data_IF_890615778059
#
_entry.id   IF_890615778059
#
_cell.length_a   1.000
_cell.length_b   1.000
_cell.length_c   1.000
_cell.angle_alpha   90.00
_cell.angle_beta   90.00
_cell.angle_gamma   90.00
#
_symmetry.space_group_name_H-M   'P 1'
#
loop_
_entity.id
_entity.type
_entity.pdbx_description
1 polymer ?
#
# COMPACT_ATOMS: atom_id res chain seq x y z
N UNK A 1 92.65 8.92 13.61
CA UNK A 1 91.33 9.00 14.81
C UNK A 1 90.16 9.76 14.55
N UNK A 2 90.43 11.37 13.52
CA UNK A 2 89.66 11.63 14.01
C UNK A 2 87.89 11.63 12.88
N UNK A 3 88.07 10.54 11.89
CA UNK A 3 87.22 10.05 10.92
C UNK A 3 86.36 9.18 11.88
N UNK A 4 86.31 8.27 12.69
CA UNK A 4 86.39 7.24 13.28
C UNK A 4 85.27 7.94 14.77
N UNK A 5 85.32 9.11 14.86
CA UNK A 5 84.64 10.01 15.77
C UNK A 5 83.60 10.44 15.37
N UNK A 6 84.18 11.09 14.02
CA UNK A 6 82.97 11.60 13.26
C UNK A 6 81.70 10.52 13.50
N UNK A 7 82.00 9.64 12.64
CA UNK A 7 81.14 8.60 12.40
C UNK A 7 80.20 7.81 13.38
N UNK A 8 80.94 7.89 14.44
CA UNK A 8 80.56 7.58 16.05
C UNK A 8 79.13 8.81 15.95
N UNK A 9 79.48 10.18 16.24
CA UNK A 9 78.46 11.10 16.28
C UNK A 9 77.48 11.32 15.78
N UNK A 10 77.33 11.17 14.25
CA UNK A 10 76.79 11.07 13.26
C UNK A 10 75.55 9.82 13.62
N UNK A 11 75.93 8.86 13.98
CA UNK A 11 75.51 7.85 14.13
C UNK A 11 74.44 7.83 15.46
N UNK A 12 75.05 8.24 16.65
CA UNK A 12 74.36 8.75 17.88
C UNK A 12 73.23 9.60 17.41
N UNK A 13 73.52 10.52 16.81
CA UNK A 13 72.52 11.56 16.61
C UNK A 13 71.29 10.96 15.95
N UNK A 14 71.64 10.18 14.76
CA UNK A 14 70.03 9.52 13.97
C UNK A 14 69.82 8.50 14.90
N UNK A 15 70.19 7.83 15.98
CA UNK A 15 69.35 7.01 16.81
C UNK A 15 68.68 7.90 18.13
N UNK A 16 69.24 9.11 18.55
CA UNK A 16 68.60 9.83 19.20
C UNK A 16 67.27 10.39 18.53
N UNK A 17 67.18 10.73 17.12
CA UNK A 17 66.43 11.52 16.13
C UNK A 17 64.97 10.14 16.05
N UNK A 18 66.03 8.81 15.95
CA UNK A 18 64.80 7.65 15.62
C UNK A 18 64.07 7.46 16.55
N UNK A 19 64.58 8.15 18.20
CA UNK A 19 63.88 7.17 19.87
C UNK A 19 63.20 8.36 19.78
N UNK A 20 63.14 9.78 19.71
CA UNK A 20 61.86 10.50 19.87
C UNK A 20 60.97 10.28 18.89
N UNK A 21 61.05 10.06 17.24
CA UNK A 21 60.10 9.52 16.40
C UNK A 21 59.26 8.12 16.75
N UNK A 22 59.91 7.51 17.22
CA UNK A 22 59.42 6.33 18.02
C UNK A 22 58.41 6.77 19.10
N UNK A 23 58.76 7.40 20.26
CA UNK A 23 57.64 7.89 21.20
C UNK A 23 56.70 8.94 20.78
N UNK A 24 56.97 9.65 19.76
CA UNK A 24 55.90 10.82 18.84
C UNK A 24 54.88 9.62 18.21
N UNK A 25 55.32 8.34 17.93
CA UNK A 25 54.28 7.92 17.01
C UNK A 25 53.36 7.19 18.32
N UNK A 26 54.28 6.83 19.39
CA UNK A 26 53.49 5.71 20.53
C UNK A 26 52.53 6.49 20.88
N UNK A 27 53.04 8.00 21.50
CA UNK A 27 52.14 9.00 21.94
C UNK A 27 50.40 9.28 21.11
N UNK A 28 50.97 8.86 19.61
CA UNK A 28 49.54 8.81 19.12
C UNK A 28 49.02 7.97 18.77
N UNK A 29 49.44 6.55 18.74
CA UNK A 29 48.65 5.80 19.21
C UNK A 29 48.14 5.60 20.07
N UNK A 30 48.16 5.94 21.44
CA UNK A 30 47.59 6.04 22.53
C UNK A 30 46.04 7.25 22.57
N UNK A 31 46.43 8.12 22.26
CA UNK A 31 46.07 9.25 21.38
C UNK A 31 44.46 8.48 20.74
N UNK A 32 44.78 7.78 19.60
CA UNK A 32 43.83 7.42 19.00
C UNK A 32 43.58 6.27 19.63
N UNK A 33 43.93 5.34 20.13
CA UNK A 33 42.98 4.32 21.22
C UNK A 33 42.00 4.71 21.84
N UNK A 34 42.12 6.23 22.63
CA UNK A 34 41.68 6.65 23.75
C UNK A 34 40.01 7.34 22.81
N UNK A 35 40.66 7.62 21.84
CA UNK A 35 39.40 8.19 20.48
C UNK A 35 38.39 7.13 20.48
N UNK A 36 39.11 6.32 19.28
CA UNK A 36 38.27 5.41 19.58
C UNK A 36 37.46 4.44 20.65
N UNK A 37 38.19 4.38 21.68
CA UNK A 37 37.31 3.81 22.90
C UNK A 37 36.05 4.88 23.41
N UNK A 38 35.89 6.13 23.35
CA UNK A 38 35.11 7.34 23.29
C UNK A 38 34.04 7.11 22.36
N UNK A 39 34.43 6.94 20.78
CA UNK A 39 33.67 6.35 19.61
C UNK A 39 32.96 5.42 19.61
N UNK A 40 33.55 4.08 20.75
CA UNK A 40 32.52 3.23 20.78
C UNK A 40 31.56 3.12 22.37
N UNK A 41 31.48 3.81 22.43
CA UNK A 41 31.17 4.29 24.05
C UNK A 41 29.44 4.91 23.71
N UNK A 42 29.83 6.34 22.51
CA UNK A 42 28.71 7.05 21.70
C UNK A 42 28.36 6.35 21.05
N UNK A 43 28.42 5.17 20.18
CA UNK A 43 28.16 4.16 19.02
C UNK A 43 26.77 3.23 20.03
N UNK A 44 27.08 2.68 21.76
CA UNK A 44 26.61 2.03 21.87
C UNK A 44 25.46 2.86 22.60
N UNK A 45 25.76 4.13 22.90
CA UNK A 45 24.47 4.92 23.62
C UNK A 45 23.89 5.22 22.37
N UNK A 46 24.02 5.73 20.99
CA UNK A 46 23.02 5.79 20.45
C UNK A 46 22.51 4.86 19.93
N UNK A 47 22.73 3.49 19.88
CA UNK A 47 21.91 2.33 19.26
C UNK A 47 21.44 2.19 20.32
N UNK A 48 21.24 2.07 21.50
CA UNK A 48 20.10 2.28 22.85
C UNK A 48 19.08 3.14 22.59
N UNK A 49 19.21 4.57 22.34
CA UNK A 49 18.30 5.27 21.72
C UNK A 49 17.65 4.77 20.67
N UNK A 50 18.04 4.85 19.34
CA UNK A 50 17.59 3.88 18.18
C UNK A 50 16.81 2.86 18.55
N UNK A 51 17.18 1.92 19.72
CA UNK A 51 16.36 0.74 19.92
C UNK A 51 14.94 1.60 20.60
N UNK A 52 15.14 2.62 21.91
CA UNK A 52 14.08 2.47 22.58
C UNK A 52 13.35 3.60 21.58
N UNK A 53 13.63 3.89 20.57
CA UNK A 53 12.31 4.82 19.51
C UNK A 53 11.99 3.67 19.33
N UNK A 54 12.60 2.73 17.92
CA UNK A 54 11.73 1.80 17.42
C UNK A 54 10.93 1.14 19.02
N UNK A 55 11.00 0.85 19.66
CA UNK A 55 9.99 0.20 20.28
C UNK A 55 8.66 1.21 20.77
N UNK A 56 9.32 2.58 21.27
CA UNK A 56 8.02 3.42 21.15
C UNK A 56 7.04 3.21 19.98
N UNK A 57 7.73 3.98 18.60
CA UNK A 57 6.88 3.59 17.11
C UNK A 57 6.15 2.07 17.47
N UNK A 58 7.08 1.12 16.84
CA UNK A 58 6.41 0.00 17.26
C UNK A 58 4.92 -0.07 18.30
N UNK A 59 5.07 0.54 19.47
CA UNK A 59 3.70 0.76 20.37
C UNK A 59 2.72 1.91 20.12
N UNK A 60 3.12 2.58 19.67
CA UNK A 60 2.29 3.76 19.36
C UNK A 60 1.53 3.30 17.74
N UNK A 61 2.28 2.64 17.09
CA UNK A 61 1.66 1.93 15.77
C UNK A 61 0.64 0.96 16.18
N UNK A 62 0.85 -0.06 17.08
CA UNK A 62 -0.12 -1.01 17.78
C UNK A 62 -0.92 -0.15 18.85
N UNK A 63 -0.88 0.87 19.02
CA UNK A 63 -2.46 1.29 19.48
C UNK A 63 -3.53 2.12 18.65
N UNK A 64 -2.80 2.51 17.70
CA UNK A 64 -3.34 3.49 16.51
C UNK A 64 -3.64 2.80 15.39
N UNK A 65 -3.39 1.57 15.00
CA UNK A 65 -3.77 0.04 14.07
C UNK A 65 -5.47 -0.74 14.19
N UNK A 66 -6.14 -0.72 15.51
CA UNK A 66 -7.23 -0.68 16.02
C UNK A 66 -8.04 0.40 15.64
N UNK A 67 -8.03 1.58 15.59
CA UNK A 67 -8.48 2.86 15.49
C UNK A 67 -8.76 2.68 13.76
N UNK A 68 -7.43 2.79 13.12
CA UNK A 68 -7.86 3.40 11.70
C UNK A 68 -8.58 1.77 11.00
N UNK A 69 -8.38 0.46 11.59
CA UNK A 69 -9.20 -0.89 11.26
C UNK A 69 -10.48 -1.01 11.27
N UNK A 70 -11.56 -0.37 12.33
CA UNK A 70 -12.40 0.29 12.72
C UNK A 70 -12.53 1.30 12.07
N UNK A 71 -12.27 2.19 12.05
CA UNK A 71 -12.70 3.00 10.96
C UNK A 71 -12.89 3.26 9.29
N UNK A 72 -11.42 2.37 8.58
CA UNK A 72 -11.70 1.66 7.78
C UNK A 72 -12.52 1.28 7.18
N UNK A 73 -13.58 0.08 8.61
CA UNK A 73 -14.17 -0.21 8.20
C UNK A 73 -15.69 -0.14 7.78
N UNK A 74 -15.90 0.32 8.96
CA UNK A 74 -17.33 1.82 8.98
C UNK A 74 -17.31 2.43 7.80
N UNK A 75 -16.09 2.81 7.53
CA UNK A 75 -16.38 3.81 6.29
C UNK A 75 -16.40 2.87 4.82
N UNK A 76 -16.14 1.56 4.91
CA UNK A 76 -16.60 0.61 3.98
C UNK A 76 -17.46 -0.06 4.02
N UNK A 77 -18.38 0.09 4.84
CA UNK A 77 -20.04 -0.35 5.41
C UNK A 77 -20.84 0.80 5.04
N UNK A 78 -20.46 2.07 5.11
CA UNK A 78 -21.06 3.27 5.04
C UNK A 78 -21.56 3.58 3.61
N UNK A 79 -20.00 3.52 2.90
CA UNK A 79 -19.81 3.65 1.19
C UNK A 79 -20.93 2.62 1.03
N UNK A 80 -20.79 1.22 1.12
CA UNK A 80 -21.73 0.20 0.43
C UNK A 80 -23.19 -0.03 0.85
N UNK A 81 -23.31 0.91 1.85
CA UNK A 81 -24.74 1.06 2.18
C UNK A 81 -25.26 1.87 1.63
N UNK A 82 -24.75 3.02 1.03
CA UNK A 82 -25.28 4.25 0.98
C UNK A 82 -25.95 4.29 -0.91
N UNK A 83 -26.75 4.92 -0.83
CA UNK A 83 -27.77 4.98 -2.14
C UNK A 83 -26.98 4.43 -3.66
N UNK A 84 -26.16 5.54 -3.79
CA UNK A 84 -25.16 5.53 -4.90
C UNK A 84 -24.81 4.27 -4.79
N UNK A 85 -24.00 3.37 -4.02
CA UNK A 85 -23.78 2.10 -4.42
C UNK A 85 -24.58 1.38 -5.04
N UNK A 86 -25.75 1.58 -4.41
CA UNK A 86 -26.71 0.23 -4.88
C UNK A 86 -27.31 1.20 -6.21
N UNK A 87 -27.67 1.87 -6.61
CA UNK A 87 -27.81 2.47 -7.89
C UNK A 87 -26.57 2.01 -8.64
N UNK A 88 -25.52 2.14 -8.24
CA UNK A 88 -24.29 1.76 -9.18
C UNK A 88 -24.59 0.00 -9.73
N UNK A 89 -24.60 -0.54 -8.65
CA UNK A 89 -25.49 -1.88 -8.84
C UNK A 89 -26.65 -2.29 -9.42
N UNK A 90 -27.27 -1.66 -9.56
CA UNK A 90 -28.90 -1.95 -10.14
C UNK A 90 -28.42 -1.44 -11.39
N UNK A 91 -27.99 -0.29 -11.92
CA UNK A 91 -27.03 0.13 -13.11
C UNK A 91 -26.09 -0.85 -13.86
N UNK A 92 -25.23 -1.25 -13.48
CA UNK A 92 -24.01 -2.67 -14.17
C UNK A 92 -25.50 -3.90 -14.23
N UNK A 93 -26.36 -4.42 -13.56
CA UNK A 93 -26.54 -5.27 -13.64
C UNK A 93 -27.76 -5.24 -14.48
N UNK A 94 -28.44 -4.08 -15.16
CA UNK A 94 -29.02 -4.03 -16.36
C UNK A 94 -27.93 -4.04 -17.27
N UNK A 95 -27.11 -3.43 -17.61
CA UNK A 95 -25.90 -3.19 -18.53
C UNK A 95 -25.91 -5.25 -19.03
N UNK A 96 -25.29 -5.82 -17.74
CA UNK A 96 -25.05 -6.68 -18.16
C UNK A 96 -26.09 -7.79 -18.28
N UNK A 97 -27.50 -7.80 -18.25
CA UNK A 97 -28.60 -8.32 -18.47
C UNK A 97 -29.10 -8.48 -19.82
N UNK A 98 -28.88 -7.16 -20.57
CA UNK A 98 -29.24 -6.21 -21.83
C UNK A 98 -27.74 -6.93 -22.77
N UNK A 99 -26.94 -7.07 -21.81
CA UNK A 99 -25.98 -7.70 -23.50
C UNK A 99 -26.18 -8.90 -23.38
N UNK A 100 -25.83 -9.94 -22.14
CA UNK A 100 -26.62 -11.28 -22.40
C UNK A 100 -27.55 -11.49 -23.09
N UNK A 101 -28.89 -10.72 -22.81
CA UNK A 101 -29.87 -10.89 -23.92
C UNK A 101 -29.53 -10.56 -25.50
N UNK A 102 -28.74 -9.47 -25.79
CA UNK A 102 -28.42 -9.10 -27.12
C UNK A 102 -27.48 -10.66 -27.63
N UNK A 103 -26.38 -11.15 -26.47
CA UNK A 103 -25.83 -11.87 -27.46
C UNK A 103 -26.83 -13.72 -27.49
N UNK A 104 -28.02 -13.85 -26.68
CA UNK A 104 -28.31 -15.10 -26.87
C UNK A 104 -29.78 -14.66 -28.10
N UNK A 105 -29.92 -13.27 -28.19
CA UNK A 105 -30.87 -13.37 -29.44
C UNK A 105 -30.24 -13.32 -30.72
N UNK A 106 -28.63 -13.18 -30.99
CA UNK A 106 -27.91 -13.31 -32.13
C UNK A 106 -27.51 -14.65 -32.01
N UNK A 107 -27.21 -15.24 -31.01
CA UNK A 107 -26.97 -17.12 -31.13
C UNK A 107 -28.70 -17.72 -31.79
N UNK A 108 -29.53 -16.95 -31.20
CA UNK A 108 -30.68 -17.87 -31.75
C UNK A 108 -30.83 -17.40 -33.35
N UNK A 109 -30.58 -16.07 -33.74
CA UNK A 109 -30.92 -15.90 -35.18
C UNK A 109 -30.31 -16.63 -35.60
N UNK A 110 -28.69 -17.09 -35.59
CA UNK A 110 -27.30 -17.79 -36.06
C UNK A 110 -28.00 -18.88 -36.54
N UNK A 111 -28.64 -19.70 -35.61
CA UNK A 111 -29.18 -20.93 -35.94
C UNK A 111 -30.35 -21.36 -36.10
N UNK A 112 -31.65 -19.95 -36.47
CA UNK A 112 -33.15 -20.46 -36.31
C UNK A 112 -33.13 -19.08 -37.73
N UNK A 113 -32.61 -18.61 -38.69
CA UNK A 113 -32.59 -17.10 -39.00
C UNK A 113 -33.77 -16.64 -39.95
N UNK A 114 -35.25 -18.05 -39.38
CA UNK A 114 -36.60 -17.33 -39.46
C UNK A 114 -37.43 -17.05 -38.39
N UNK A 115 -37.01 -16.95 -37.13
CA UNK A 115 -37.26 -16.71 -36.21
C UNK A 115 -38.02 -15.30 -35.91
N UNK A 116 -38.50 -15.04 -35.89
CA UNK A 116 -39.32 -13.14 -35.65
C UNK A 116 -39.47 -12.72 -34.66
N UNK A 117 -38.72 -11.90 -33.74
CA UNK A 117 -39.11 -11.69 -32.62
C UNK A 117 -40.01 -10.25 -32.63
N UNK A 118 -40.84 -9.89 -32.42
CA UNK A 118 -41.49 -8.86 -32.62
C UNK A 118 -41.30 -7.52 -31.98
N UNK A 119 -41.16 -7.45 -30.61
CA UNK A 119 -40.35 -6.10 -30.16
C UNK A 119 -39.22 -6.76 -29.54
N UNK A 120 -37.90 -5.84 -29.64
CA UNK A 120 -36.94 -5.88 -28.50
C UNK A 120 -37.18 -4.93 -27.18
N UNK A 121 -37.58 -5.65 -26.29
CA UNK A 121 -37.43 -5.03 -25.15
C UNK A 121 -36.85 -4.01 -24.40
N UNK A 122 -35.76 -3.79 -25.26
CA UNK A 122 -34.34 -3.07 -24.76
C UNK A 122 -34.25 -1.95 -26.19
N UNK A 123 -35.17 -2.29 -27.28
CA UNK A 123 -35.04 -1.15 -28.23
C UNK A 123 -35.22 0.44 -26.64
N UNK A 124 -34.66 1.39 -27.90
CA UNK A 124 -34.83 2.39 -27.42
C UNK A 124 -35.67 3.16 -27.71
N UNK A 125 -36.82 3.21 -26.62
CA UNK A 125 -38.42 3.90 -26.69
C UNK A 125 -38.34 5.77 -26.80
N UNK A 126 -38.22 6.36 -27.84
CA UNK A 126 -38.25 7.79 -27.90
C UNK A 126 -39.36 8.32 -27.13
N UNK A 127 -39.96 7.50 -26.59
CA UNK A 127 -40.82 8.18 -25.13
C UNK A 127 -40.71 7.92 -24.21
N UNK A 128 -39.39 6.92 -23.66
CA UNK A 128 -38.74 7.08 -22.55
C UNK A 128 -37.71 7.80 -22.20
N UNK A 129 -37.37 8.31 -23.48
CA UNK A 129 -36.05 9.31 -23.64
C UNK A 129 -36.20 10.67 -22.70
N UNK A 130 -37.84 11.12 -22.23
CA UNK A 130 -38.10 12.29 -21.52
C UNK A 130 -38.65 11.54 -20.16
N UNK A 131 -38.86 10.41 -19.51
CA UNK A 131 -39.24 9.85 -18.60
C UNK A 131 -38.12 9.86 -17.21
N UNK A 132 -37.72 10.53 -16.50
CA UNK A 132 -37.14 10.40 -15.67
C UNK A 132 -38.02 9.22 -14.78
N UNK A 133 -36.75 8.07 -14.78
CA UNK A 133 -37.18 6.90 -13.95
C UNK A 133 -36.41 6.95 -13.02
N UNK A 134 -37.70 7.05 -12.02
CA UNK A 134 -37.77 7.51 -10.45
C UNK A 134 -37.33 5.97 -9.82
N UNK A 135 -36.14 6.27 -9.15
CA UNK A 135 -35.89 4.92 -8.69
C UNK A 135 -36.26 4.32 -7.35
N UNK A 136 -37.25 5.55 -7.00
CA UNK A 136 -37.74 4.91 -6.01
C UNK A 136 -39.38 4.34 -6.18
N UNK A 137 -39.54 3.23 -7.05
CA UNK A 137 -40.95 3.10 -7.54
C UNK A 137 -40.83 1.60 -7.25
N UNK A 138 -41.37 1.55 -6.41
CA UNK A 138 -41.63 -0.46 -5.98
C UNK A 138 -42.10 -1.20 -6.89
N UNK A 139 -41.17 -3.21 -6.88
CA UNK A 139 -42.00 -3.46 -7.47
C UNK A 139 -43.21 -4.13 -6.98
N UNK A 140 -44.17 -4.31 -8.14
CA UNK A 140 -45.26 -5.05 -7.68
C UNK A 140 -45.36 -6.54 -7.41
N UNK A 141 -44.88 -6.54 -5.78
CA UNK A 141 -44.70 -8.48 -5.65
C UNK A 141 -45.89 -8.91 -5.17
N UNK A 142 -47.31 -8.42 -5.76
CA UNK A 142 -48.39 -8.94 -5.60
C UNK A 142 -48.15 -10.13 -6.13
N UNK A 143 -48.44 -11.13 -5.46
CA UNK A 143 -48.84 -12.68 -5.62
C UNK A 143 -50.17 -12.95 -6.75
N UNK A 144 -49.46 -13.08 -7.58
CA UNK A 144 -50.71 -13.58 -9.39
C UNK A 144 -51.71 -14.17 -8.05
N UNK A 145 -53.11 -13.25 -8.38
CA UNK A 145 -53.55 -14.43 -8.00
C UNK A 145 -54.74 -15.37 -8.52
N UNK A 146 -54.69 -16.90 -8.16
CA UNK A 146 -54.62 -17.97 -8.75
C UNK A 146 -56.05 -17.73 -9.10
N UNK A 147 -56.52 -17.40 -10.69
CA UNK A 147 -57.90 -17.69 -11.12
C UNK A 147 -58.94 -18.91 -10.63
N UNK A 148 -59.73 -18.48 -9.84
CA UNK A 148 -60.44 -20.43 -9.69
C UNK A 148 -61.08 -20.28 -10.91
N UNK A 149 -60.66 -21.67 -11.79
CA UNK A 149 -61.48 -22.28 -12.88
C UNK A 149 -62.42 -22.73 -11.85
N UNK A 150 -64.05 -22.15 -12.31
CA UNK A 150 -65.20 -22.61 -11.60
C UNK A 150 -65.88 -23.57 -12.44
N UNK A 151 -66.18 -24.77 -12.60
CA UNK A 151 -66.80 -25.76 -13.57
C UNK A 151 -67.57 -25.70 -14.67
#
# INVERSE_FOLDING_TARGET
AANKELKASVSQELAAAAEWRAKELEAEIERMRTELESLRSQRGELEQEVRLLHSNLDEARNDQAPELKVEGQKSVAAYKGSRGFESSLKKIWRVSYEFGYRVALEQLRGKHPDIMIEVDPFAKCPEDANVEMDLDQPFDDGTPSEKQLTP
#
